data_IF_517722886700
#
_entry.id   IF_517722886700
#
_cell.length_a   1.000
_cell.length_b   1.000
_cell.length_c   1.000
_cell.angle_alpha   90.00
_cell.angle_beta   90.00
_cell.angle_gamma   90.00
#
_symmetry.space_group_name_H-M   'P 1'
#
loop_
_entity.id
_entity.type
_entity.pdbx_description
1 polymer ?
#
# COMPACT_ATOMS: atom_id res chain seq x y z
N UNK A 1 -17.48 -11.70 -10.80
CA UNK A 1 -16.12 -10.36 -11.48
C UNK A 1 -14.58 -10.37 -10.61
N UNK A 2 -13.76 -10.40 -10.34
CA UNK A 2 -12.36 -10.29 -10.05
C UNK A 2 -12.63 -9.07 -9.27
N UNK A 3 -11.76 -9.11 -8.41
CA UNK A 3 -11.50 -8.30 -7.53
C UNK A 3 -9.91 -7.99 -7.18
N UNK A 4 -9.60 -6.18 -7.55
CA UNK A 4 -8.22 -5.72 -7.32
C UNK A 4 -8.41 -5.41 -6.02
N UNK A 5 -7.27 -4.96 -4.98
CA UNK A 5 -7.32 -4.26 -4.17
C UNK A 5 -6.16 -3.27 -4.26
N UNK A 6 -5.93 -1.75 -4.50
CA UNK A 6 -5.41 -1.21 -4.70
C UNK A 6 -4.68 -0.49 -3.60
N UNK A 7 -3.29 0.01 -2.94
CA UNK A 7 -2.79 0.21 -1.90
C UNK A 7 -2.27 1.82 -2.66
N UNK A 8 -2.72 2.68 -1.88
CA UNK A 8 -1.87 4.24 -2.48
C UNK A 8 -0.46 4.66 -2.01
N UNK A 9 0.15 5.03 -2.25
CA UNK A 9 1.28 5.93 -1.87
C UNK A 9 1.04 6.52 -0.54
N UNK A 10 2.37 7.04 -0.59
CA UNK A 10 2.47 7.96 1.26
C UNK A 10 1.22 8.77 1.20
N UNK A 11 1.97 9.99 0.59
CA UNK A 11 1.17 11.18 0.39
C UNK A 11 -0.16 10.85 -0.62
N UNK A 12 -0.41 10.02 -1.18
CA UNK A 12 -2.54 9.74 -1.89
C UNK A 12 -3.01 9.24 -1.21
N UNK A 13 -4.21 8.95 -1.16
CA UNK A 13 -5.40 8.69 -0.83
C UNK A 13 -5.89 7.73 -1.96
N UNK A 14 -7.09 6.74 -1.40
CA UNK A 14 -8.28 6.28 -2.12
C UNK A 14 -8.55 6.89 -3.51
N UNK A 15 -8.64 8.13 -3.08
CA UNK A 15 -9.09 8.86 -4.48
C UNK A 15 -7.99 9.38 -5.71
N UNK A 16 -6.97 9.00 -5.77
CA UNK A 16 -5.36 9.29 -5.80
C UNK A 16 -5.72 9.10 -7.78
N UNK A 17 -5.30 9.77 -8.70
CA UNK A 17 -5.12 9.60 -9.72
C UNK A 17 -4.96 7.81 -10.65
N UNK A 18 -4.10 7.69 -9.84
CA UNK A 18 -3.84 5.94 -10.35
C UNK A 18 -5.06 4.86 -9.98
N UNK A 19 -5.81 5.38 -8.63
CA UNK A 19 -6.61 4.50 -8.27
C UNK A 19 -8.16 4.69 -9.16
N UNK A 20 -8.33 6.55 -9.85
CA UNK A 20 -9.19 6.76 -10.71
C UNK A 20 -8.69 5.91 -11.85
N UNK A 21 -7.95 6.01 -12.31
CA UNK A 21 -7.36 5.55 -14.03
C UNK A 21 -7.66 4.09 -13.76
N UNK A 22 -7.31 3.36 -12.71
CA UNK A 22 -7.68 1.82 -12.40
C UNK A 22 -9.15 1.99 -12.45
N UNK A 23 -9.79 2.54 -11.73
CA UNK A 23 -11.51 1.79 -11.76
C UNK A 23 -11.77 2.02 -13.42
N UNK A 24 -11.19 3.16 -13.80
CA UNK A 24 -11.93 3.22 -15.44
C UNK A 24 -11.12 2.29 -16.19
N UNK A 25 -10.04 2.17 -15.93
CA UNK A 25 -9.57 0.98 -16.92
C UNK A 25 -10.27 -0.30 -16.86
N UNK A 26 -10.75 -0.86 -15.37
CA UNK A 26 -11.08 -2.00 -15.45
C UNK A 26 -13.02 -2.17 -15.48
N UNK A 27 -13.19 -1.06 -15.35
CA UNK A 27 -14.76 -0.89 -15.67
C UNK A 27 -15.49 -1.79 -16.54
N UNK A 28 -16.59 -2.82 -15.89
CA UNK A 28 -16.65 -3.77 -16.46
C UNK A 28 -16.37 -5.12 -16.15
N UNK A 29 -14.95 -5.13 -15.58
CA UNK A 29 -14.14 -6.10 -15.98
C UNK A 29 -13.95 -6.61 -14.66
N UNK A 30 -13.30 -5.87 -14.02
CA UNK A 30 -13.09 -5.80 -12.36
C UNK A 30 -13.43 -4.60 -11.35
N UNK A 31 -13.89 -4.94 -10.12
CA UNK A 31 -14.32 -4.22 -9.07
C UNK A 31 -12.79 -3.96 -8.18
N UNK A 32 -12.66 -2.31 -8.39
CA UNK A 32 -10.85 -2.09 -7.74
C UNK A 32 -11.18 -1.39 -6.79
N UNK A 33 -10.79 -2.26 -5.44
CA UNK A 33 -10.69 -1.50 -4.24
C UNK A 33 -10.15 -0.67 -3.88
N UNK A 34 -10.33 0.61 -3.14
CA UNK A 34 -9.21 1.98 -3.33
C UNK A 34 -9.47 2.47 -1.85
N UNK A 35 -8.93 1.79 -0.50
CA UNK A 35 -9.33 2.24 0.65
C UNK A 35 -8.79 3.52 0.79
N UNK A 36 -8.67 4.10 1.59
CA UNK A 36 -7.91 5.04 2.14
C UNK A 36 -7.16 4.83 4.01
N UNK A 37 -5.97 4.53 3.33
CA UNK A 37 -4.91 3.81 4.02
C UNK A 37 -4.52 4.53 5.26
N UNK A 38 -4.83 3.73 6.40
CA UNK A 38 -4.05 4.88 7.67
C UNK A 38 -2.69 5.29 7.57
N UNK A 39 -2.45 6.41 8.08
CA UNK A 39 -1.17 6.86 7.83
C UNK A 39 -0.04 5.69 8.75
N UNK A 40 -0.11 5.47 10.01
CA UNK A 40 0.86 4.27 10.71
C UNK A 40 1.05 3.15 9.75
N UNK A 41 2.07 2.60 9.57
CA UNK A 41 2.39 1.19 8.69
C UNK A 41 1.62 -0.41 9.67
N UNK A 42 1.62 -0.10 11.08
CA UNK A 42 1.00 -1.28 11.30
C UNK A 42 -0.34 -1.21 11.70
N UNK A 43 -0.75 0.17 11.95
CA UNK A 43 -2.22 0.06 11.47
C UNK A 43 -2.59 -0.08 10.28
N UNK A 44 -2.19 0.48 9.31
CA UNK A 44 -2.38 0.15 7.75
C UNK A 44 -2.41 -1.48 7.14
N UNK A 45 -1.33 -2.13 7.86
CA UNK A 45 -1.08 -3.54 7.53
C UNK A 45 -2.44 -4.20 8.38
N UNK A 46 -2.53 -3.70 9.64
CA UNK A 46 -3.82 -4.62 9.81
C UNK A 46 -5.45 -4.37 9.23
N UNK A 47 -6.08 -3.18 9.17
CA UNK A 47 -6.71 -3.01 8.33
C UNK A 47 -6.93 -3.55 7.02
N UNK A 48 -5.37 -3.58 5.89
CA UNK A 48 -5.55 -4.23 4.69
C UNK A 48 -5.65 -5.74 5.16
N UNK A 49 -5.56 -6.18 6.08
CA UNK A 49 -6.00 -7.77 6.33
C UNK A 49 -6.86 -7.89 6.35
N UNK A 50 -7.40 -7.11 7.20
CA UNK A 50 -9.17 -7.02 7.51
C UNK A 50 -9.65 -6.82 6.04
N UNK A 51 -9.37 -5.94 5.33
CA UNK A 51 -10.05 -5.95 4.05
C UNK A 51 -9.85 -7.18 2.71
N UNK A 52 -8.65 -7.44 3.06
CA UNK A 52 -8.71 -9.11 2.49
C UNK A 52 -9.53 -9.94 2.52
N UNK A 53 -9.89 -10.17 4.19
CA UNK A 53 -10.07 -11.28 4.74
C UNK A 53 -11.70 -11.37 4.38
N UNK A 54 -12.48 -9.79 4.70
CA UNK A 54 -13.47 -9.58 4.26
C UNK A 54 -14.51 -9.46 2.68
N UNK A 55 -12.83 -8.82 1.82
CA UNK A 55 -13.30 -8.54 0.31
C UNK A 55 -12.93 -9.93 -0.69
N UNK A 56 -11.99 -10.77 0.12
CA UNK A 56 -11.27 -11.82 -1.01
C UNK A 56 -10.91 -11.43 -2.23
N UNK A 57 -10.26 -10.36 -2.28
CA UNK A 57 -9.16 -10.04 -3.52
C UNK A 57 -8.61 -10.48 -4.36
N UNK A 58 -8.61 -11.07 -5.52
CA UNK A 58 -8.21 -11.92 -6.73
C UNK A 58 -6.32 -10.94 -6.88
N UNK A 59 -6.25 -10.24 -6.74
CA UNK A 59 -5.05 -9.17 -6.89
C UNK A 59 -4.70 -7.79 -5.79
N UNK A 60 -3.56 -7.94 -5.32
CA UNK A 60 -3.31 -7.34 -4.26
C UNK A 60 -2.02 -6.40 -5.54
N UNK A 61 -2.55 -4.99 -5.56
CA UNK A 61 -1.82 -3.78 -6.12
C UNK A 61 -1.31 -2.57 -5.15
N UNK A 62 0.09 -2.81 -5.05
CA UNK A 62 0.67 -1.48 -4.51
C UNK A 62 1.43 -0.38 -5.46
N UNK A 63 0.78 1.05 -4.88
CA UNK A 63 2.26 1.90 -5.56
C UNK A 63 2.96 3.01 -4.77
N UNK A 64 4.56 3.03 -4.85
CA UNK A 64 5.16 3.46 -4.20
C UNK A 64 4.71 2.44 -2.95
N UNK A 65 4.89 3.40 -1.39
CA UNK A 65 4.47 3.11 -0.06
C UNK A 65 3.73 1.47 -0.02
N UNK A 66 2.64 1.92 -0.74
CA UNK A 66 1.70 0.83 -1.12
C UNK A 66 2.11 -0.51 -1.42
N UNK A 67 3.43 -0.66 -2.12
CA UNK A 67 3.86 -1.32 -2.56
C UNK A 67 4.90 -2.17 -1.67
N UNK A 68 5.68 -1.33 -0.49
CA UNK A 68 6.18 -1.28 0.74
C UNK A 68 5.31 -2.55 1.79
N UNK A 69 3.91 -1.74 1.78
CA UNK A 69 2.86 -2.75 2.29
C UNK A 69 2.42 -4.03 2.08
N UNK A 70 2.14 -4.26 0.57
CA UNK A 70 2.25 -5.10 -0.56
C UNK A 70 2.91 -6.20 -0.28
N UNK A 71 4.22 -5.73 -0.61
CA UNK A 71 5.67 -6.51 -0.42
C UNK A 71 5.67 -7.39 1.57
N UNK A 72 5.61 -6.96 2.43
CA UNK A 72 5.18 -6.83 3.64
C UNK A 72 4.16 -8.75 3.87
N UNK A 73 3.15 -8.16 3.06
CA UNK A 73 1.67 -8.90 2.97
C UNK A 73 2.19 -9.81 2.08
N UNK A 74 2.69 -9.65 0.98
CA UNK A 74 2.90 -10.96 0.06
C UNK A 74 3.03 -12.26 0.02
N UNK A 75 3.60 -12.76 1.51
CA UNK A 75 4.23 -13.96 2.49
C UNK A 75 3.09 -14.60 2.84
N UNK A 76 1.88 -14.11 3.02
CA UNK A 76 0.57 -14.45 4.30
C UNK A 76 -0.67 -14.57 3.49
N UNK A 77 -0.43 -13.49 2.26
CA UNK A 77 -1.78 -13.68 1.79
C UNK A 77 -2.34 -15.02 0.87
N UNK A 78 -1.64 -15.22 0.25
CA UNK A 78 -1.71 -16.31 -0.78
C UNK A 78 -1.98 -15.95 -2.34
N UNK A 79 -2.52 -14.71 -2.36
CA UNK A 79 -2.70 -13.73 -3.54
C UNK A 79 -1.63 -13.20 -4.59
N UNK A 80 -1.74 -13.18 -5.94
CA UNK A 80 -0.64 -12.63 -6.62
C UNK A 80 -0.62 -11.18 -6.08
N UNK A 81 0.65 -10.56 -6.19
CA UNK A 81 0.78 -9.45 -5.58
C UNK A 81 1.21 -8.49 -6.81
N UNK A 82 1.09 -7.38 -7.08
CA UNK A 82 1.92 -6.51 -8.38
C UNK A 82 2.29 -5.08 -7.55
N UNK A 83 3.80 -4.95 -7.77
CA UNK A 83 4.16 -3.78 -7.09
C UNK A 83 5.04 -2.67 -7.98
N UNK A 84 3.77 -1.40 -7.78
CA UNK A 84 4.31 -0.73 -8.90
C UNK A 84 5.42 0.63 -8.04
N UNK A 85 6.02 0.77 -8.78
CA UNK A 85 7.72 1.77 -8.43
C UNK A 85 7.97 1.32 -7.01
N UNK A 86 8.09 0.13 -6.70
CA UNK A 86 8.27 -0.42 -5.45
C UNK A 86 9.54 0.90 -4.35
N UNK A 87 9.09 1.10 -3.32
CA UNK A 87 9.68 1.87 -2.28
C UNK A 87 9.78 1.18 -1.26
N UNK A 88 10.96 0.75 -1.20
CA UNK A 88 11.49 -0.26 0.44
C UNK A 88 12.59 0.99 1.45
N UNK A 89 12.87 1.87 1.22
CA UNK A 89 13.74 2.51 2.28
C UNK A 89 12.55 3.44 3.05
N UNK A 90 11.74 3.55 3.27
CA UNK A 90 10.94 4.12 3.74
C UNK A 90 11.30 5.27 4.86
N UNK A 91 12.44 4.55 5.85
CA UNK A 91 13.03 5.19 6.74
C UNK A 91 13.66 6.51 6.55
N UNK A 92 14.61 6.71 4.86
CA UNK A 92 15.09 7.30 4.47
C UNK A 92 14.44 8.65 3.74
N UNK A 93 13.17 7.81 3.26
CA UNK A 93 12.15 9.09 2.54
C UNK A 93 11.61 9.96 3.82
N UNK A 94 11.34 9.27 4.83
CA UNK A 94 10.79 10.09 5.75
C UNK A 94 12.15 10.91 6.44
N UNK A 95 12.54 10.97 6.94
CA UNK A 95 13.58 11.75 7.39
C UNK A 95 13.57 13.29 6.84
N UNK A 96 13.28 13.15 5.22
CA UNK A 96 13.71 14.03 4.96
C UNK A 96 12.58 14.35 5.17
N UNK A 97 11.89 14.74 5.20
CA UNK A 97 10.50 15.09 5.28
C UNK A 97 9.83 15.18 6.60
N UNK A 98 10.59 15.38 7.79
CA UNK A 98 9.70 15.78 9.13
C UNK A 98 8.52 16.88 8.72
N UNK A 99 7.54 16.98 9.63
CA UNK A 99 6.78 17.97 9.79
C UNK A 99 4.90 17.70 8.94
N UNK A 100 4.78 18.92 9.42
CA UNK A 100 3.42 18.79 8.83
C UNK A 100 3.22 18.58 7.17
N UNK A 101 2.44 17.79 6.52
CA UNK A 101 2.02 17.72 5.36
C UNK A 101 0.44 17.62 4.82
N UNK A 102 0.00 17.54 3.74
CA UNK A 102 -0.87 17.54 2.95
C UNK A 102 -1.23 16.41 2.36
N UNK A 103 -2.05 15.37 2.28
CA UNK A 103 -2.53 14.36 0.99
C UNK A 103 -2.63 15.50 0.55
N UNK A 104 -2.49 14.56 -1.32
CA UNK A 104 -2.64 15.45 -2.74
C UNK A 104 -4.07 15.12 -3.08
N UNK A 105 -4.95 13.82 -2.40
CA UNK A 105 -6.35 14.29 -2.84
C UNK A 105 -7.30 14.23 -1.85
N UNK A 106 -8.56 14.25 -2.01
CA UNK A 106 -9.12 14.24 -0.06
C UNK A 106 -9.42 13.18 -0.05
N UNK A 107 -9.58 12.69 1.24
CA UNK A 107 -9.40 11.59 1.98
C UNK A 107 -11.14 11.45 2.28
N UNK A 108 -11.72 10.23 2.64
CA UNK A 108 -13.32 10.27 2.86
C UNK A 108 -13.34 10.25 4.22
N UNK A 109 -12.25 10.19 4.53
CA UNK A 109 -12.22 10.89 6.66
C UNK A 109 -12.47 12.11 6.99
N UNK A 110 -12.02 12.84 5.74
CA UNK A 110 -11.85 14.45 5.75
C UNK A 110 -10.82 15.06 6.18
N UNK A 111 -10.09 14.05 6.96
CA UNK A 111 -8.99 14.65 7.23
C UNK A 111 -7.51 14.39 6.25
N UNK A 112 -7.05 15.92 6.18
CA UNK A 112 -6.49 15.97 5.07
C UNK A 112 -5.34 16.29 5.18
N UNK A 113 -4.61 16.15 6.59
CA UNK A 113 -3.15 16.76 7.18
C UNK A 113 -2.56 15.10 7.33
N UNK A 114 -1.58 15.04 8.00
CA UNK A 114 -0.46 14.10 8.41
C UNK A 114 0.53 14.93 9.06
N UNK A 115 1.18 14.45 9.91
CA UNK A 115 2.44 14.60 10.67
C UNK A 115 3.35 13.58 10.52
N UNK A 116 4.82 13.83 10.31
CA UNK A 116 5.96 12.66 9.65
C UNK A 116 6.69 13.14 11.04
N UNK A 117 6.72 12.94 12.24
CA UNK A 117 7.61 12.69 13.48
C UNK A 117 8.09 10.93 13.46
N UNK A 118 9.20 11.48 14.52
CA UNK A 118 10.22 9.99 15.48
C UNK A 118 9.25 8.47 15.23
N UNK A 119 8.10 9.03 15.88
CA UNK A 119 7.33 7.72 16.00
C UNK A 119 6.63 6.63 14.62
N UNK A 120 6.21 7.74 13.83
CA UNK A 120 6.12 7.13 12.37
C UNK A 120 7.34 6.60 12.22
N UNK A 121 8.27 7.67 12.01
CA UNK A 121 9.77 6.79 11.50
C UNK A 121 10.29 5.56 12.28
N UNK A 122 10.17 5.69 13.41
CA UNK A 122 10.28 4.09 14.09
C UNK A 122 9.70 3.04 13.82
N UNK A 123 8.50 3.36 13.82
CA UNK A 123 7.24 2.20 13.32
C UNK A 123 7.79 1.91 11.79
N UNK A 124 8.01 2.46 10.82
CA UNK A 124 8.48 1.90 9.45
C UNK A 124 9.83 1.39 9.79
N UNK A 125 10.65 2.02 10.50
CA UNK A 125 12.14 1.35 10.67
C UNK A 125 12.25 0.13 11.14
N UNK A 126 11.09 -0.55 12.32
CA UNK A 126 10.22 -1.72 12.78
C UNK A 126 10.70 -3.11 11.69
N UNK A 127 9.51 -2.07 10.24
CA UNK A 127 9.01 -2.96 9.90
C UNK A 127 10.34 -3.41 8.16
N UNK A 128 10.63 -1.91 8.42
CA UNK A 128 11.42 -1.83 7.27
C UNK A 128 12.98 -3.33 7.38
N UNK A 129 13.53 -3.47 8.77
CA UNK A 129 14.06 -4.21 9.17
C UNK A 129 14.37 -5.48 8.98
N UNK A 130 12.93 -5.75 8.84
CA UNK A 130 12.26 -7.34 8.57
C UNK A 130 11.07 -7.75 7.43
N UNK A 131 10.94 -6.50 6.44
CA UNK A 131 10.60 -6.50 5.44
C UNK A 131 10.35 -7.85 4.09
N UNK A 132 11.86 -8.53 4.43
CA UNK A 132 12.14 -9.57 3.27
C UNK A 132 12.02 -11.28 4.06
N UNK A 133 12.11 -10.70 5.27
CA UNK A 133 12.55 -12.14 6.44
C UNK A 133 11.85 -13.42 5.94
N UNK A 134 10.47 -13.18 5.46
CA UNK A 134 9.58 -14.32 5.06
C UNK A 134 9.63 -14.74 3.73
N UNK A 135 10.23 -13.99 3.01
CA UNK A 135 10.42 -14.37 1.42
C UNK A 135 10.91 -15.55 0.58
N UNK A 136 10.34 -16.59 0.29
CA UNK A 136 10.38 -17.96 0.00
C UNK A 136 10.45 -18.30 -1.36
N UNK A 137 10.58 -19.50 -2.16
CA UNK A 137 10.15 -19.63 -3.56
C UNK A 137 8.90 -18.94 -3.73
N UNK A 138 7.74 -20.22 -2.95
CA UNK A 138 6.22 -20.06 -3.49
C UNK A 138 6.30 -18.26 -3.68
N UNK A 139 6.62 -17.78 -2.22
CA UNK A 139 6.06 -16.07 -2.91
C UNK A 139 6.93 -15.65 -3.92
N UNK A 140 7.98 -15.57 -4.55
CA UNK A 140 8.86 -15.41 -5.93
C UNK A 140 7.69 -15.99 -6.99
N UNK A 141 6.63 -16.98 -7.01
CA UNK A 141 5.84 -17.47 -7.77
C UNK A 141 4.90 -16.23 -8.00
N UNK A 142 4.80 -15.65 -7.39
CA UNK A 142 3.55 -14.66 -7.39
C UNK A 142 3.23 -13.14 -7.21
N UNK A 143 4.69 -13.18 -6.90
CA UNK A 143 4.77 -11.54 -6.61
C UNK A 143 5.86 -10.44 -8.30
N UNK A 144 5.46 -9.92 -8.45
CA UNK A 144 5.85 -9.21 -9.34
C UNK A 144 6.60 -7.73 -9.54
N UNK A 145 7.16 -6.87 -10.15
CA UNK A 145 7.36 -5.67 -9.82
C UNK A 145 7.46 -4.75 -11.25
N UNK A 146 6.54 -3.62 -11.23
CA UNK A 146 6.62 -3.19 -12.55
C UNK A 146 7.05 -1.51 -11.74
N UNK A 147 8.33 -1.55 -12.90
CA UNK A 147 9.51 -0.02 -12.66
C UNK A 147 9.18 0.87 -13.95
N UNK A 148 9.20 2.39 -13.32
CA UNK A 148 8.72 3.53 -14.20
C UNK A 148 9.60 4.73 -13.71
#
# INVERSE_FOLDING_TARGET
MKKILFLHGFFATGSCPMARALKEAFEGTAVVLTPDLPLHPKEALKEIRSIINREQPDLLLGNSCGSFLAQMLAPVVGIPVLLGNPYFMMTEFLKERIGEHEYKAPRRDGNQRLVIDEALIEEFAELEAVQFDHCNPYYKNRVWGLFW
#
